data_IF_034454317592
#
_entry.id   IF_034454317592
#
_cell.length_a   1.000
_cell.length_b   1.000
_cell.length_c   1.000
_cell.angle_alpha   90.00
_cell.angle_beta   90.00
_cell.angle_gamma   90.00
#
_symmetry.space_group_name_H-M   'P 1'
#
loop_
_entity.id
_entity.type
_entity.pdbx_description
1 polymer ?
#
# COMPACT_ATOMS: atom_id res chain seq x y z
N UNK A 1 5.59 -1.46 19.07
CA UNK A 1 6.54 -1.41 18.41
C UNK A 1 7.85 -0.77 18.64
N UNK A 2 8.87 -1.21 18.37
CA UNK A 2 10.32 -0.83 18.75
C UNK A 2 10.61 0.04 18.59
N UNK A 3 11.82 1.09 19.53
CA UNK A 3 12.50 2.59 18.74
C UNK A 3 13.14 2.10 17.74
N UNK A 4 12.98 2.73 16.54
CA UNK A 4 13.91 3.19 15.22
C UNK A 4 15.37 3.01 15.45
N UNK A 5 16.15 3.53 16.89
CA UNK A 5 17.65 3.20 17.03
C UNK A 5 17.46 1.24 17.27
N UNK A 6 16.84 1.05 17.99
CA UNK A 6 17.16 -0.34 18.19
C UNK A 6 16.82 -1.05 16.76
N UNK A 7 15.98 -0.77 15.69
CA UNK A 7 15.91 -1.30 14.21
C UNK A 7 16.93 -0.82 13.29
N UNK A 8 17.33 0.06 13.47
CA UNK A 8 19.58 0.76 12.83
C UNK A 8 20.56 -0.43 13.54
N UNK A 9 20.25 -0.67 15.08
CA UNK A 9 21.23 -1.45 15.24
C UNK A 9 21.04 -2.96 14.82
N UNK A 10 20.23 -3.53 15.23
CA UNK A 10 19.47 -5.21 14.16
C UNK A 10 20.02 -5.00 13.23
N UNK A 11 19.89 -3.57 12.19
CA UNK A 11 20.23 -3.47 10.79
C UNK A 11 21.61 -3.62 10.45
N UNK A 12 22.45 -2.92 11.48
CA UNK A 12 23.79 -2.79 11.52
C UNK A 12 24.76 -4.20 12.01
N UNK A 13 24.19 -4.79 12.92
CA UNK A 13 24.64 -6.48 13.20
C UNK A 13 24.11 -7.23 11.92
N UNK A 14 23.21 -7.20 11.45
CA UNK A 14 22.85 -7.96 10.28
C UNK A 14 23.93 -8.06 9.02
N UNK A 15 24.03 -6.59 9.12
CA UNK A 15 25.23 -6.42 8.01
C UNK A 15 26.81 -7.14 8.24
N UNK A 16 27.07 -7.12 9.83
CA UNK A 16 28.19 -7.50 10.51
C UNK A 16 28.42 -9.06 10.34
N UNK A 17 26.85 -9.28 10.54
CA UNK A 17 27.07 -10.55 9.89
C UNK A 17 27.13 -11.35 8.88
N UNK A 18 27.06 -10.17 8.05
CA UNK A 18 26.99 -10.84 6.30
C UNK A 18 25.67 -11.05 5.79
N UNK A 19 24.32 -10.80 6.73
CA UNK A 19 23.04 -10.87 6.01
C UNK A 19 22.67 -9.80 5.96
N UNK A 20 22.14 -10.11 4.47
CA UNK A 20 21.87 -8.91 3.30
C UNK A 20 20.20 -9.07 3.83
N UNK A 21 19.88 -7.34 3.93
CA UNK A 21 18.48 -6.73 4.75
C UNK A 21 18.09 -5.77 3.01
N UNK A 22 16.94 -6.64 2.69
CA UNK A 22 16.41 -6.43 1.57
C UNK A 22 15.26 -5.43 1.58
N UNK A 23 15.36 -3.88 1.03
CA UNK A 23 14.40 -3.19 0.79
C UNK A 23 13.26 -3.35 1.39
N UNK A 24 12.28 -2.25 1.55
CA UNK A 24 10.51 -2.64 1.75
C UNK A 24 10.36 -2.94 0.71
N UNK A 25 9.46 -3.66 0.03
CA UNK A 25 8.68 -4.33 -0.95
C UNK A 25 7.04 -4.54 -1.38
N UNK A 26 6.18 -3.64 -1.41
CA UNK A 26 4.35 -3.92 -1.69
C UNK A 26 4.16 -5.18 -1.84
N UNK A 27 5.12 -6.08 -2.59
CA UNK A 27 4.68 -7.18 -2.96
C UNK A 27 5.03 -8.42 -2.31
N UNK A 28 6.66 -8.06 -1.77
CA UNK A 28 6.70 -8.91 -0.82
C UNK A 28 7.36 -9.00 0.57
N UNK A 29 7.03 -7.69 1.17
CA UNK A 29 7.17 -7.52 2.58
C UNK A 29 5.84 -7.58 3.36
N UNK A 30 6.57 -8.04 4.68
CA UNK A 30 5.19 -7.63 5.42
C UNK A 30 4.99 -6.78 6.58
N UNK A 31 3.89 -6.62 7.09
CA UNK A 31 3.96 -5.56 8.39
C UNK A 31 5.28 -5.31 9.19
N UNK A 32 5.76 -7.03 9.85
CA UNK A 32 7.17 -7.19 10.73
C UNK A 32 8.35 -7.82 9.98
N UNK A 33 9.27 -7.82 10.29
CA UNK A 33 10.52 -8.07 9.13
C UNK A 33 10.31 -10.10 9.19
N UNK A 34 10.48 -9.86 8.27
CA UNK A 34 10.37 -11.37 7.30
C UNK A 34 11.79 -11.97 6.76
N UNK A 35 11.84 -13.13 6.77
CA UNK A 35 12.79 -14.29 6.03
C UNK A 35 12.39 -14.33 4.46
N UNK A 36 13.34 -14.21 3.71
CA UNK A 36 13.25 -13.69 2.17
C UNK A 36 14.45 -14.70 1.76
N UNK A 37 14.49 -16.13 2.15
CA UNK A 37 15.43 -16.88 1.66
C UNK A 37 16.40 -17.04 2.82
N UNK A 38 18.02 -16.10 2.16
CA UNK A 38 19.10 -16.01 2.91
C UNK A 38 19.05 -14.95 3.53
N UNK A 39 17.85 -13.81 3.41
CA UNK A 39 17.91 -12.65 3.32
C UNK A 39 17.01 -11.97 4.41
N UNK A 40 16.99 -11.30 5.18
CA UNK A 40 16.08 -10.85 6.09
C UNK A 40 15.35 -9.55 4.85
N UNK A 41 14.16 -9.97 4.55
CA UNK A 41 13.20 -8.36 4.28
C UNK A 41 12.57 -7.03 5.05
N UNK A 42 12.90 -5.93 5.25
CA UNK A 42 12.26 -5.23 5.67
C UNK A 42 10.85 -4.70 5.95
N UNK A 43 10.01 -4.76 7.48
CA UNK A 43 8.98 -4.90 7.15
C UNK A 43 8.53 -3.43 7.24
N UNK A 44 7.18 -3.35 6.68
CA UNK A 44 6.93 -2.21 6.14
C UNK A 44 6.34 -0.99 7.39
N UNK A 45 6.23 -1.84 8.31
CA UNK A 45 6.00 -1.69 9.72
C UNK A 45 6.79 -0.65 10.63
N UNK A 46 8.06 -0.77 10.01
CA UNK A 46 9.36 -0.20 10.26
C UNK A 46 9.33 1.37 9.64
N UNK A 47 8.31 1.90 8.34
CA UNK A 47 8.59 2.93 7.46
C UNK A 47 7.75 3.76 8.54
N UNK A 48 8.34 4.93 8.84
CA UNK A 48 7.70 6.03 9.92
C UNK A 48 7.11 7.00 8.94
N UNK A 49 5.90 7.21 9.64
CA UNK A 49 4.90 8.25 8.91
C UNK A 49 3.41 7.08 8.41
N UNK A 50 3.73 5.92 8.12
CA UNK A 50 2.58 4.54 7.72
C UNK A 50 1.82 4.28 8.73
N UNK A 51 0.38 4.28 9.05
CA UNK A 51 -0.01 3.63 10.17
C UNK A 51 -0.16 1.74 9.72
N UNK A 52 0.33 1.12 10.88
CA UNK A 52 0.06 -0.56 10.94
C UNK A 52 -1.17 -0.65 10.21
N UNK A 53 -2.50 -0.27 10.63
CA UNK A 53 -3.64 -0.32 9.79
C UNK A 53 -3.70 -0.21 8.55
N UNK A 54 -2.89 0.55 7.83
CA UNK A 54 -2.78 0.61 6.32
C UNK A 54 -1.91 -0.42 6.25
N UNK A 55 -1.22 -0.73 6.34
CA UNK A 55 -0.41 -1.66 5.72
C UNK A 55 -0.51 -2.85 6.29
N UNK A 56 -1.61 -3.36 7.05
CA UNK A 56 -2.13 -4.66 7.49
C UNK A 56 -3.37 -4.53 6.17
N UNK A 57 -3.93 -3.41 5.83
CA UNK A 57 -5.44 -3.55 4.81
C UNK A 57 -4.63 -4.03 3.23
N UNK A 58 -3.02 -3.36 3.19
CA UNK A 58 -2.69 -3.74 1.90
C UNK A 58 -2.05 -5.03 1.64
N UNK A 59 -1.40 -5.72 2.68
CA UNK A 59 -0.83 -7.03 2.93
C UNK A 59 -2.18 -8.13 2.68
N UNK A 60 -3.28 -7.40 3.16
CA UNK A 60 -4.93 -8.25 3.20
C UNK A 60 -5.10 -8.35 1.50
N UNK A 61 -5.25 -7.52 1.32
CA UNK A 61 -5.86 -7.18 -0.37
C UNK A 61 -4.88 -7.75 -1.35
N UNK A 62 -3.33 -7.85 -0.88
CA UNK A 62 -2.18 -8.86 -1.69
C UNK A 62 -2.62 -10.38 -1.64
N UNK A 63 -3.23 -10.73 -0.02
CA UNK A 63 -2.80 -12.23 -0.20
C UNK A 63 -4.37 -12.83 -1.11
N UNK A 64 -5.37 -12.02 -0.66
CA UNK A 64 -6.72 -12.44 -1.27
C UNK A 64 -6.91 -12.05 -2.52
N UNK A 65 -6.00 -11.15 -3.53
CA UNK A 65 -6.48 -10.48 -4.64
C UNK A 65 -4.77 -11.08 -5.65
N UNK A 66 -3.89 -11.39 -4.97
CA UNK A 66 -2.55 -11.37 -5.62
C UNK A 66 -1.53 -10.18 -5.80
N UNK A 67 -0.55 -9.99 -5.95
CA UNK A 67 0.18 -9.04 -6.41
C UNK A 67 -0.01 -7.60 -6.92
N UNK A 68 0.10 -6.44 -6.70
CA UNK A 68 -0.36 -5.49 -6.81
C UNK A 68 0.65 -5.08 -8.67
N UNK A 69 0.33 -5.10 -9.52
CA UNK A 69 1.17 -5.14 -11.02
C UNK A 69 1.62 -3.02 -11.50
N UNK A 70 0.77 -2.08 -10.70
CA UNK A 70 0.87 -0.78 -11.28
C UNK A 70 0.96 -0.10 -9.91
N UNK A 71 0.73 1.28 -9.54
CA UNK A 71 0.55 2.09 -8.65
C UNK A 71 -1.28 2.10 -8.75
N UNK A 72 -1.50 2.57 -10.13
CA UNK A 72 -2.75 2.33 -10.52
C UNK A 72 -3.90 1.32 -9.84
N UNK A 73 -3.19 0.04 -9.98
CA UNK A 73 -3.81 -1.13 -9.36
C UNK A 73 -3.90 -0.70 -8.02
N UNK A 74 -3.01 -0.55 -7.24
CA UNK A 74 -2.98 -0.76 -5.90
C UNK A 74 -3.66 0.47 -5.53
N UNK A 75 -3.62 1.62 -6.01
CA UNK A 75 -5.05 2.50 -5.40
C UNK A 75 -6.77 2.36 -6.16
N UNK A 76 -6.47 1.36 -6.71
CA UNK A 76 -7.77 1.49 -6.96
C UNK A 76 -8.38 -0.03 -6.17
N UNK A 77 -7.31 -1.16 -5.70
CA UNK A 77 -8.07 -1.90 -5.14
C UNK A 77 -7.84 -1.47 -3.16
N UNK A 78 -7.23 -0.96 -2.90
CA UNK A 78 -6.93 -0.15 -1.96
C UNK A 78 -7.63 1.00 -1.68
N UNK A 79 -9.09 1.50 -0.48
CA UNK A 79 -9.72 2.25 -0.19
C UNK A 79 -8.97 4.09 0.03
N UNK A 80 -9.11 5.00 -1.01
CA UNK A 80 -8.39 5.66 -0.74
C UNK A 80 -8.33 6.64 0.38
N UNK A 81 -9.19 6.19 1.24
CA UNK A 81 -9.36 6.90 2.79
C UNK A 81 -8.43 5.70 3.55
N UNK A 82 -7.75 4.86 3.51
CA UNK A 82 -6.63 3.75 3.53
C UNK A 82 -6.03 4.32 3.27
N UNK A 83 -5.78 4.66 1.83
CA UNK A 83 -3.87 4.58 1.24
C UNK A 83 -4.11 5.45 0.37
N UNK A 84 -3.70 7.01 1.04
CA UNK A 84 -3.80 8.90 0.96
C UNK A 84 -2.41 9.07 0.05
N UNK A 85 -2.46 10.21 -0.67
CA UNK A 85 -1.13 10.69 -1.73
C UNK A 85 0.09 10.41 -0.61
N UNK A 86 -0.19 11.15 0.54
CA UNK A 86 0.68 11.42 1.46
C UNK A 86 1.42 9.94 2.29
N UNK A 87 1.03 9.04 2.13
CA UNK A 87 1.38 7.73 2.99
C UNK A 87 1.95 7.18 1.58
N UNK A 88 1.23 7.27 0.10
CA UNK A 88 1.80 7.05 -1.22
C UNK A 88 3.19 7.56 -1.35
N UNK A 89 3.68 8.77 -1.30
CA UNK A 89 4.66 9.31 -1.03
C UNK A 89 5.79 8.82 -0.44
N UNK A 90 5.63 8.65 1.24
CA UNK A 90 6.54 8.01 2.11
C UNK A 90 7.09 6.34 1.55
N UNK A 91 5.75 5.69 1.23
CA UNK A 91 6.25 4.53 0.63
C UNK A 91 7.26 4.54 -0.39
N UNK A 92 6.68 5.53 -1.54
CA UNK A 92 7.88 5.72 -2.79
C UNK A 92 9.13 6.13 -2.05
N UNK A 93 9.00 6.67 -1.20
CA UNK A 93 10.55 7.41 -0.73
C UNK A 93 11.69 6.36 0.09
N UNK A 94 10.54 5.36 0.77
CA UNK A 94 11.29 4.31 1.12
C UNK A 94 11.38 3.36 0.42
N UNK A 95 11.46 3.44 -0.97
CA UNK A 95 11.46 2.11 -1.99
C UNK A 95 10.69 1.20 -1.89
N UNK A 96 9.55 1.28 -1.25
CA UNK A 96 8.57 0.05 -1.45
C UNK A 96 7.27 0.20 -2.70
N UNK A 97 8.01 0.61 -3.28
CA UNK A 97 6.68 0.92 -4.42
C UNK A 97 7.81 0.10 -5.94
N UNK A 98 8.66 -0.05 -5.87
CA UNK A 98 9.71 -0.49 -6.83
C UNK A 98 9.22 -1.33 -7.60
N UNK A 99 8.67 -2.47 -7.19
CA UNK A 99 8.28 -3.58 -7.71
C UNK A 99 7.24 -3.13 -8.70
N UNK A 100 5.95 -1.94 -8.41
CA UNK A 100 5.48 -1.07 -9.59
C UNK A 100 6.06 -1.22 -10.59
N UNK A 101 6.96 -0.65 -11.38
CA UNK A 101 7.34 -0.35 -12.22
C UNK A 101 8.00 1.23 -12.08
N UNK A 102 8.39 1.56 -13.05
CA UNK A 102 9.18 2.75 -13.20
C UNK A 102 10.17 3.41 -12.08
N UNK A 103 10.85 4.33 -12.30
CA UNK A 103 11.60 4.81 -11.17
C UNK A 103 11.09 5.81 -9.84
N UNK A 104 11.46 5.84 -8.92
CA UNK A 104 10.87 6.96 -7.59
C UNK A 104 10.41 8.12 -8.32
N UNK A 105 10.97 8.65 -9.17
CA UNK A 105 10.46 10.05 -9.74
C UNK A 105 9.46 10.09 -10.28
N UNK A 106 9.18 9.03 -11.70
CA UNK A 106 8.10 8.74 -12.29
C UNK A 106 6.98 8.51 -11.87
N UNK A 107 7.10 7.85 -10.40
CA UNK A 107 6.43 7.16 -9.45
C UNK A 107 5.48 8.48 -8.89
N UNK A 108 6.31 9.04 -8.39
CA UNK A 108 5.93 10.58 -7.57
C UNK A 108 5.52 11.89 -8.83
N UNK A 109 5.34 11.26 -9.61
CA UNK A 109 5.03 12.47 -11.02
C UNK A 109 3.63 12.13 -11.44
N UNK A 110 3.47 10.60 -10.78
CA UNK A 110 2.28 9.73 -11.16
C UNK A 110 1.10 10.01 -10.11
N UNK A 111 1.23 9.67 -8.93
CA UNK A 111 0.65 9.56 -7.70
C UNK A 111 -0.22 10.55 -7.60
N UNK A 112 -0.32 11.73 -7.73
CA UNK A 112 -1.76 12.53 -7.86
C UNK A 112 -2.46 12.07 -8.54
N UNK A 113 -2.28 11.61 -9.77
CA UNK A 113 -3.24 11.26 -10.83
C UNK A 113 -3.70 9.82 -10.72
N UNK A 114 -2.88 8.88 -9.86
CA UNK A 114 -2.99 7.42 -9.40
C UNK A 114 -4.81 7.75 -8.40
N UNK A 115 -4.03 9.09 -7.55
CA UNK A 115 -4.93 8.42 -6.59
C UNK A 115 -6.23 9.36 -6.83
N UNK A 116 -6.61 10.24 -7.59
CA UNK A 116 -7.42 11.19 -8.22
C UNK A 116 -8.65 9.77 -9.08
N UNK A 117 -7.63 9.04 -10.15
CA UNK A 117 -8.19 7.81 -10.73
C UNK A 117 -8.90 7.06 -10.02
N UNK A 118 -8.52 6.71 -8.56
CA UNK A 118 -8.63 5.61 -7.99
C UNK A 118 -9.83 6.17 -6.93
N UNK A 119 -10.29 7.34 -6.86
CA UNK A 119 -11.36 7.91 -6.09
C UNK A 119 -12.65 8.14 -7.17
N UNK A 120 -12.17 8.04 -8.72
CA UNK A 120 -13.32 8.65 -9.24
C UNK A 120 -13.83 6.89 -9.70
N UNK A 121 -13.37 6.13 -9.88
CA UNK A 121 -13.57 5.15 -9.92
C UNK A 121 -14.22 4.45 -8.46
N UNK A 122 -13.92 4.60 -7.52
CA UNK A 122 -14.93 4.10 -5.84
C UNK A 122 -16.33 5.05 -5.55
N UNK A 123 -16.12 5.81 -6.30
CA UNK A 123 -17.33 7.20 -6.35
C UNK A 123 -18.33 6.31 -7.14
N UNK A 124 -17.90 6.25 -8.91
CA UNK A 124 -18.64 5.75 -9.59
C UNK A 124 -19.02 4.25 -9.29
N UNK A 125 -19.10 3.30 -8.38
CA UNK A 125 -19.14 2.11 -7.96
C UNK A 125 -20.32 2.51 -6.77
N UNK A 126 -19.93 3.43 -6.04
CA UNK A 126 -20.25 3.76 -5.31
C UNK A 126 -21.99 4.41 -5.64
N UNK A 127 -22.15 5.24 -6.78
CA UNK A 127 -22.83 5.67 -7.72
C UNK A 127 -23.76 4.46 -8.41
N UNK A 128 -23.09 3.60 -8.81
CA UNK A 128 -23.77 3.01 -9.68
C UNK A 128 -25.16 1.65 -8.69
N UNK A 129 -24.33 1.51 -7.55
CA UNK A 129 -24.84 0.60 -6.60
C UNK A 129 -26.25 1.60 -6.16
N UNK A 130 -26.44 2.73 -5.99
CA UNK A 130 -27.29 3.20 -5.70
C UNK A 130 -28.41 3.58 -6.63
N UNK A 131 -27.97 3.83 -8.08
CA UNK A 131 -28.68 3.67 -9.00
C UNK A 131 -29.63 2.38 -9.42
N UNK A 132 -29.15 1.41 -9.47
CA UNK A 132 -30.05 0.24 -9.68
C UNK A 132 -30.78 -0.64 -8.67
N UNK A 133 -30.69 -0.12 -7.51
CA UNK A 133 -31.45 -0.41 -6.34
C UNK A 133 -32.45 0.89 -5.58
N UNK A 134 -32.17 1.78 -5.55
CA UNK A 134 -32.81 3.14 -5.21
C UNK A 134 -34.10 3.73 -5.85
N UNK A 135 -34.66 3.22 -6.90
CA UNK A 135 -36.00 3.64 -7.32
C UNK A 135 -36.93 2.64 -7.54
N UNK A 136 -37.27 1.61 -6.14
CA UNK A 136 -38.82 1.45 -5.93
C UNK A 136 -39.64 2.48 -6.00
N UNK A 137 -40.30 2.18 -7.25
CA UNK A 137 -41.76 3.42 -7.25
C UNK A 137 -42.38 3.03 -5.93
N UNK A 138 -42.22 4.44 -4.96
CA UNK A 138 -43.51 4.03 -4.32
C UNK A 138 -45.10 4.76 -4.35
N UNK A 139 -45.61 3.61 -5.42
CA UNK A 139 -46.97 4.18 -5.78
C UNK A 139 -47.66 3.97 -4.51
N UNK A 140 -48.07 4.53 -3.59
CA UNK A 140 -49.14 4.67 -3.08
C UNK A 140 -50.00 6.23 -3.80
N UNK A 141 -51.56 5.88 -4.45
CA UNK A 141 -52.07 6.26 -4.65
C UNK A 141 -53.20 6.79 -3.37
N UNK A 142 -53.22 7.42 -2.90
CA UNK A 142 -54.54 7.52 -2.56
C UNK A 142 -55.00 8.54 -1.61
#
# INVERSE_FOLDING_TARGET
MESHERINEHVDDCRRMKIEVLPPDINRSEVEFSVDGEKIRFGMGAIKGVGEQVLEAVVKEREENGPFTSLYNLCERVDPKTLNKSTLEILIKAGALNSLGGNQAQLMLTVERAVQSALNIHRDRARGQKSLFGDEPTDEES
#
